data_IF_299226990846
#
_entry.id   IF_299226990846
#
_cell.length_a   1.000
_cell.length_b   1.000
_cell.length_c   1.000
_cell.angle_alpha   90.00
_cell.angle_beta   90.00
_cell.angle_gamma   90.00
#
_symmetry.space_group_name_H-M   'P 1'
#
loop_
_entity.id
_entity.type
_entity.pdbx_description
1 polymer ?
#
# COMPACT_ATOMS: atom_id res chain seq x y z
N UNK A 1 17.52 -6.80 -1.66
CA UNK A 1 16.56 -6.62 -1.67
C UNK A 1 16.41 -7.11 -0.41
N UNK A 2 15.63 -6.56 0.47
CA UNK A 2 14.87 -7.65 1.88
C UNK A 2 13.73 -7.46 1.83
N UNK A 3 13.57 -9.00 2.38
CA UNK A 3 12.07 -9.81 1.99
C UNK A 3 11.65 -10.12 3.38
N UNK A 4 10.52 -9.42 3.18
CA UNK A 4 9.61 -9.16 4.91
C UNK A 4 8.41 -10.40 5.00
N UNK A 5 8.43 -10.76 5.87
CA UNK A 5 7.02 -11.36 6.21
C UNK A 5 5.95 -10.75 7.18
N UNK A 6 5.35 -10.16 6.34
CA UNK A 6 4.59 -8.78 7.21
C UNK A 6 3.28 -9.82 7.89
N UNK A 7 2.49 -10.38 7.56
CA UNK A 7 1.58 -10.97 8.49
C UNK A 7 0.97 -12.52 7.48
N UNK A 8 -0.10 -13.25 7.88
CA UNK A 8 -0.64 -13.84 7.29
C UNK A 8 -2.06 -13.19 6.07
N UNK A 9 -2.45 -13.50 5.39
CA UNK A 9 -3.54 -12.58 4.71
C UNK A 9 -4.60 -12.84 5.64
N UNK A 10 -5.28 -13.79 6.29
CA UNK A 10 -6.50 -14.09 7.01
C UNK A 10 -6.40 -12.80 7.69
N UNK A 11 -5.08 -12.48 8.25
CA UNK A 11 -5.22 -11.56 9.33
C UNK A 11 -5.38 -10.10 8.64
N UNK A 12 -5.28 -9.75 7.67
CA UNK A 12 -5.43 -8.06 6.85
C UNK A 12 -6.72 -8.48 6.86
N UNK A 13 -7.65 -7.36 6.78
CA UNK A 13 -9.31 -7.85 6.42
C UNK A 13 -8.92 -7.32 4.62
N UNK A 14 -9.75 -7.85 3.94
CA UNK A 14 -9.92 -7.56 2.84
C UNK A 14 -10.68 -5.36 2.49
N UNK A 15 -10.36 -5.04 1.84
CA UNK A 15 -10.23 -3.56 1.21
C UNK A 15 -9.71 -2.82 2.55
N UNK A 16 -8.29 -3.31 3.11
CA UNK A 16 -7.94 -2.36 4.17
C UNK A 16 -6.66 -2.52 3.98
N UNK A 17 -5.96 -1.38 4.65
CA UNK A 17 -4.10 -1.20 5.00
C UNK A 17 -3.97 -0.94 5.56
N UNK A 18 -2.78 -1.92 6.03
CA UNK A 18 -1.73 -1.62 7.88
C UNK A 18 -0.25 -1.03 7.50
N UNK A 19 -0.15 -0.08 8.35
CA UNK A 19 1.07 0.55 8.30
C UNK A 19 2.12 -0.54 9.14
N UNK A 20 3.20 -0.42 8.50
CA UNK A 20 4.43 -2.19 8.75
C UNK A 20 5.55 -0.85 8.51
N UNK A 21 6.24 -0.92 9.65
CA UNK A 21 7.92 -0.47 9.63
C UNK A 21 8.85 -1.64 9.15
N UNK A 22 9.60 -1.24 7.77
CA UNK A 22 10.49 -2.43 7.30
C UNK A 22 11.62 -1.66 7.22
N UNK A 23 12.38 -1.83 8.74
CA UNK A 23 13.55 -0.88 8.85
C UNK A 23 13.46 0.09 9.34
N UNK A 24 13.66 1.23 8.33
CA UNK A 24 13.34 2.72 8.87
C UNK A 24 12.43 3.62 7.93
N UNK A 25 11.85 2.68 7.21
CA UNK A 25 10.71 2.73 6.08
C UNK A 25 9.13 2.29 6.12
N UNK A 26 8.39 3.68 6.34
CA UNK A 26 7.09 3.52 6.71
C UNK A 26 6.22 2.35 5.36
N UNK A 27 5.87 1.64 5.66
CA UNK A 27 4.96 0.76 4.46
C UNK A 27 3.14 0.77 4.36
N UNK A 28 2.33 0.84 3.60
CA UNK A 28 1.28 0.23 3.75
C UNK A 28 1.61 -0.75 2.99
N UNK A 29 0.60 -1.95 3.71
CA UNK A 29 0.54 -3.07 2.84
C UNK A 29 -1.30 -3.14 2.95
N UNK A 30 -1.72 -3.19 1.84
CA UNK A 30 -2.46 -2.82 0.99
C UNK A 30 -3.32 -4.77 0.53
N UNK A 31 -4.69 -5.02 0.98
CA UNK A 31 -5.32 -5.92 0.55
C UNK A 31 -6.54 -5.76 -0.14
N UNK A 32 -6.10 -6.35 -1.42
CA UNK A 32 -7.66 -6.18 -1.96
C UNK A 32 -7.85 -7.87 -2.81
N UNK A 33 -8.95 -8.91 -1.70
CA UNK A 33 -9.45 -9.77 -2.37
C UNK A 33 -8.16 -10.35 -2.07
N UNK A 34 -7.81 -11.12 -2.48
CA UNK A 34 -6.33 -12.33 -2.84
C UNK A 34 -5.38 -11.79 -3.40
N UNK A 35 -4.87 -10.17 -3.57
CA UNK A 35 -4.09 -9.85 -3.86
C UNK A 35 -3.54 -8.40 -2.89
N UNK A 36 -2.43 -8.49 -2.99
CA UNK A 36 -1.66 -7.62 -1.82
C UNK A 36 -0.62 -6.41 -2.71
N UNK A 37 -0.17 -5.56 -2.18
CA UNK A 37 0.07 -4.35 -2.81
C UNK A 37 0.77 -3.59 -1.43
N UNK A 38 2.08 -3.08 -2.24
CA UNK A 38 2.70 -1.80 -0.72
C UNK A 38 3.44 -0.74 -1.52
N UNK A 39 3.25 0.07 -1.00
CA UNK A 39 3.91 1.10 -1.14
C UNK A 39 3.53 2.08 0.00
N UNK A 40 4.74 3.08 0.00
CA UNK A 40 5.56 3.95 1.09
C UNK A 40 3.86 4.61 1.48
N UNK A 41 4.42 4.18 2.54
CA UNK A 41 2.41 4.80 3.49
C UNK A 41 3.18 6.52 3.96
N UNK A 42 3.18 6.96 2.73
CA UNK A 42 3.20 8.79 2.94
C UNK A 42 2.91 9.18 1.41
N UNK A 43 1.83 10.44 1.99
CA UNK A 43 1.52 10.93 0.49
C UNK A 43 2.25 11.69 0.51
N UNK A 44 2.56 11.68 -1.31
CA UNK A 44 3.48 12.96 -1.68
C UNK A 44 3.27 14.66 -1.44
N UNK A 45 1.70 14.14 -1.66
CA UNK A 45 1.45 15.66 -1.77
C UNK A 45 1.27 16.39 -0.22
N UNK A 46 1.07 15.98 1.38
CA UNK A 46 1.01 16.11 2.02
C UNK A 46 2.15 15.74 3.08
N UNK A 47 2.04 14.31 2.75
CA UNK A 47 3.04 13.85 3.84
C UNK A 47 1.62 12.55 4.77
N UNK A 48 0.59 12.71 4.75
CA UNK A 48 -0.60 11.72 5.24
C UNK A 48 -0.21 10.22 5.56
N UNK A 49 -0.85 9.60 5.92
CA UNK A 49 -0.70 8.36 6.03
C UNK A 49 -1.32 7.66 5.35
N UNK A 50 -1.08 7.03 3.86
CA UNK A 50 -1.92 6.14 3.46
C UNK A 50 -2.73 4.79 3.89
N UNK A 51 -2.05 4.50 4.68
CA UNK A 51 -2.32 3.37 5.55
C UNK A 51 -4.22 4.11 6.75
N UNK A 52 -4.01 4.98 6.69
CA UNK A 52 -5.05 5.86 7.51
C UNK A 52 -6.55 6.18 6.45
N UNK A 53 -6.30 5.61 4.88
CA UNK A 53 -7.45 6.24 4.11
C UNK A 53 -7.76 5.04 3.84
N UNK A 54 -8.75 5.32 2.80
CA UNK A 54 -9.56 4.16 1.99
C UNK A 54 -9.18 3.16 1.19
N UNK A 55 -9.64 1.86 1.06
CA UNK A 55 -9.43 1.39 -0.53
C UNK A 55 -10.29 1.11 -0.83
N UNK A 56 -9.93 1.40 -2.40
CA UNK A 56 -10.69 0.97 -3.55
C UNK A 56 -10.55 -0.06 -3.90
N UNK A 57 -11.13 -1.67 -3.61
CA UNK A 57 -10.78 -3.15 -3.85
C UNK A 57 -11.27 -3.11 -5.82
N UNK A 58 -12.09 -2.57 -5.77
CA UNK A 58 -12.68 -2.47 -7.16
C UNK A 58 -11.96 -1.62 -8.30
N UNK A 59 -11.26 -0.50 -8.08
CA UNK A 59 -10.22 0.08 -9.05
C UNK A 59 -8.87 -0.07 -8.29
N UNK A 60 -8.87 -0.88 -7.30
CA UNK A 60 -7.18 -0.88 -6.92
C UNK A 60 -6.65 0.08 -6.47
N UNK A 61 -6.59 1.22 -5.56
CA UNK A 61 -6.61 2.57 -5.44
C UNK A 61 -6.80 2.31 -3.81
N UNK A 62 -5.54 3.33 -3.62
CA UNK A 62 -5.68 4.16 -2.27
C UNK A 62 -6.07 5.18 -1.88
N UNK A 63 -6.54 5.77 -1.03
CA UNK A 63 -7.10 6.71 -1.18
C UNK A 63 -6.71 7.84 0.33
N UNK A 64 -5.96 8.90 0.08
CA UNK A 64 -5.44 9.61 0.94
C UNK A 64 -6.11 10.75 1.44
N UNK A 65 -6.29 10.28 3.58
CA UNK A 65 -7.54 10.94 3.72
C UNK A 65 -7.29 12.53 4.05
N UNK A 66 -6.11 13.12 3.27
CA UNK A 66 -6.22 14.66 3.55
C UNK A 66 -6.20 14.76 1.29
N UNK A 67 -7.24 15.21 1.73
CA UNK A 67 -7.68 16.10 0.08
C UNK A 67 -8.15 14.86 -0.72
N UNK A 68 -8.74 13.64 -0.61
CA UNK A 68 -8.77 12.45 -1.35
C UNK A 68 -7.83 12.64 -2.31
N UNK A 69 -6.60 12.11 -2.35
CA UNK A 69 -5.93 12.32 -3.39
C UNK A 69 -5.63 10.38 -3.95
N UNK A 70 -6.19 9.94 -4.81
CA UNK A 70 -6.36 8.56 -5.22
C UNK A 70 -5.03 8.12 -6.32
N UNK A 71 -4.49 6.96 -5.58
CA UNK A 71 -3.05 6.28 -6.17
C UNK A 71 -3.28 5.18 -6.91
N UNK A 72 -2.72 4.23 -7.61
CA UNK A 72 -3.00 3.11 -8.21
C UNK A 72 -2.19 2.94 -7.76
N UNK A 73 -2.37 1.29 -7.00
CA UNK A 73 -1.71 0.72 -5.92
C UNK A 73 -0.82 -0.14 -6.79
N UNK A 74 -0.90 -0.59 -7.95
CA UNK A 74 -0.02 -1.33 -8.85
C UNK A 74 0.92 -0.13 -9.21
N UNK A 75 1.22 0.44 -9.40
CA UNK A 75 2.34 1.64 -10.12
C UNK A 75 1.93 2.81 -8.98
N UNK A 76 1.61 3.13 -8.26
CA UNK A 76 1.80 4.43 -7.59
C UNK A 76 1.01 5.44 -7.97
N UNK A 77 0.97 5.57 -9.22
CA UNK A 77 0.56 6.99 -10.14
C UNK A 77 -0.67 8.12 -9.32
N UNK A 78 -0.30 8.80 -9.38
CA UNK A 78 -1.94 9.62 -8.70
C UNK A 78 -2.64 9.61 -9.84
N UNK A 79 -4.29 9.35 -9.61
CA UNK A 79 -5.07 9.51 -10.51
C UNK A 79 -5.43 11.14 -10.81
N UNK A 80 -5.18 11.62 -9.48
CA UNK A 80 -5.73 13.53 -9.64
C UNK A 80 -4.97 14.00 -10.11
N UNK A 81 -3.57 13.71 -9.76
CA UNK A 81 -2.52 15.06 -10.43
C UNK A 81 -1.18 13.88 -10.82
N UNK A 82 -0.97 13.08 -12.14
CA UNK A 82 -0.14 12.98 -12.63
C UNK A 82 1.29 13.24 -12.57
N UNK A 83 1.58 14.15 -11.87
CA UNK A 83 2.78 14.59 -11.45
C UNK A 83 3.28 14.22 -10.00
N UNK A 84 1.93 13.70 -9.70
CA UNK A 84 2.44 12.81 -8.09
C UNK A 84 2.69 11.74 -7.80
N UNK A 85 3.14 10.69 -7.00
CA UNK A 85 3.53 9.36 -7.69
C UNK A 85 4.22 9.18 -6.37
N UNK A 86 3.43 7.55 -5.74
CA UNK A 86 3.90 7.26 -4.32
C UNK A 86 5.15 6.15 -5.15
N UNK A 87 6.13 5.92 -4.33
CA UNK A 87 6.69 4.51 -4.22
C UNK A 87 6.27 3.71 -3.77
N UNK A 88 6.10 2.27 -4.86
CA UNK A 88 5.49 0.80 -4.77
C UNK A 88 6.85 -0.21 -4.14
N UNK A 89 6.30 -1.32 -3.64
CA UNK A 89 7.19 -2.35 -3.84
C UNK A 89 6.71 -3.30 -3.71
N UNK A 90 7.45 -4.47 -4.15
CA UNK A 90 6.65 -5.77 -4.17
C UNK A 90 6.54 -6.69 -3.21
N UNK A 91 5.33 -6.50 -3.88
CA UNK A 91 4.42 -7.40 -2.87
C UNK A 91 3.32 -9.10 -3.43
N UNK A 92 3.39 -9.94 -2.49
CA UNK A 92 2.69 -10.97 -2.87
C UNK A 92 2.43 -12.09 -1.91
N UNK A 93 1.56 -13.08 -1.89
CA UNK A 93 1.15 -13.98 -0.86
C UNK A 93 1.97 -15.34 -1.19
N UNK A 94 2.64 -15.69 -0.04
CA UNK A 94 4.11 -16.75 -0.29
C UNK A 94 3.15 -17.74 0.70
N UNK A 95 2.60 -18.94 1.03
CA UNK A 95 2.25 -19.95 1.25
C UNK A 95 0.90 -19.29 2.93
N UNK A 96 0.33 -18.20 2.28
CA UNK A 96 -0.75 -17.64 2.79
C UNK A 96 -0.30 -16.52 3.49
N UNK A 97 1.11 -16.04 3.53
CA UNK A 97 1.42 -14.93 4.27
C UNK A 97 1.93 -13.84 3.15
N UNK A 98 1.33 -12.70 3.69
CA UNK A 98 2.27 -11.33 2.74
C UNK A 98 4.17 -11.04 3.36
N UNK A 99 3.91 -11.03 2.11
CA UNK A 99 5.39 -10.42 1.72
C UNK A 99 5.70 -9.44 1.11
N UNK A 100 6.15 -8.96 1.56
CA UNK A 100 7.34 -7.33 0.87
C UNK A 100 8.49 -7.75 0.52
N UNK A 101 8.35 -6.81 -0.58
CA UNK A 101 10.59 -6.61 -0.76
C UNK A 101 10.45 -5.49 -0.79
N UNK A 102 11.45 -4.93 -0.22
CA UNK A 102 11.85 -2.96 -0.04
C UNK A 102 13.50 -3.48 -0.38
N UNK A 103 14.16 -2.07 -1.34
CA UNK A 103 14.99 -2.53 -2.33
C UNK A 103 15.92 -1.30 -1.43
#
# INVERSE_FOLDING_TARGET
MTKTIVCRLEELADGTARRVMIGSRPVAVVRCGDEVFACLDACPHKGGYLSEGMVSTRRKEIICPWHRFRFHLESGASVTNPELKVPVFAARVEDGQIVVEVG
#
